data_IF_189113711797
#
_entry.id   IF_189113711797
#
_cell.length_a   1.000
_cell.length_b   1.000
_cell.length_c   1.000
_cell.angle_alpha   90.00
_cell.angle_beta   90.00
_cell.angle_gamma   90.00
#
_symmetry.space_group_name_H-M   'P 1'
#
loop_
_entity.id
_entity.type
_entity.pdbx_description
1 polymer ?
#
# COMPACT_ATOMS: atom_id res chain seq x y z
N UNK A 1 -17.35 -5.15 -18.63
CA UNK A 1 -17.57 -4.33 -17.85
C UNK A 1 -17.37 -5.36 -16.00
N UNK A 2 -15.95 -5.94 -15.45
CA UNK A 2 -15.84 -6.52 -14.49
C UNK A 2 -17.20 -5.97 -13.01
N UNK A 3 -17.40 -6.16 -12.11
CA UNK A 3 -18.27 -6.29 -11.30
C UNK A 3 -17.63 -5.51 -10.49
N UNK A 4 -17.76 -3.71 -10.00
CA UNK A 4 -16.96 -3.03 -8.40
C UNK A 4 -16.97 -3.96 -7.84
N UNK A 5 -16.23 -4.20 -7.61
CA UNK A 5 -16.02 -5.12 -5.91
C UNK A 5 -16.87 -4.48 -5.04
N UNK A 6 -17.94 -5.02 -4.51
CA UNK A 6 -18.86 -4.87 -3.52
C UNK A 6 -18.52 -4.49 -2.37
N UNK A 7 -16.81 -4.36 -2.05
CA UNK A 7 -16.18 -4.00 -0.85
C UNK A 7 -16.41 -2.07 -0.83
N UNK A 8 -15.75 -1.87 -2.15
CA UNK A 8 -15.54 -0.21 -2.54
C UNK A 8 -17.53 0.24 -2.26
N UNK A 9 -18.15 -0.30 -2.51
CA UNK A 9 -19.78 0.36 -2.34
C UNK A 9 -19.84 0.26 -1.18
N UNK A 10 -20.06 -0.47 -0.37
CA UNK A 10 -19.95 -1.03 0.94
C UNK A 10 -19.28 -0.91 2.30
N UNK A 11 -18.59 -0.31 2.23
CA UNK A 11 -17.68 0.15 3.16
C UNK A 11 -16.82 1.20 2.69
N UNK A 12 -17.49 2.34 1.88
CA UNK A 12 -17.34 3.66 2.46
C UNK A 12 -16.08 4.09 1.11
N UNK A 13 -15.43 3.10 -0.05
CA UNK A 13 -14.53 3.90 -0.96
C UNK A 13 -12.85 3.18 -0.08
N UNK A 14 -12.85 2.47 0.94
CA UNK A 14 -11.85 1.48 1.43
C UNK A 14 -11.34 1.49 0.92
N UNK A 15 -11.22 1.01 -0.25
CA UNK A 15 -10.40 0.79 -1.14
C UNK A 15 -9.17 1.75 -1.88
N UNK A 16 -9.52 3.05 -1.15
CA UNK A 16 -8.80 4.03 -1.64
C UNK A 16 -8.43 4.85 -0.44
N UNK A 17 -8.10 4.39 0.34
CA UNK A 17 -7.32 4.71 2.06
C UNK A 17 -6.38 5.54 1.51
N UNK A 18 -5.28 5.64 1.30
CA UNK A 18 -4.42 6.83 0.84
C UNK A 18 -5.13 7.77 0.32
N UNK A 19 -5.71 8.09 -0.55
CA UNK A 19 -6.40 8.87 -1.37
C UNK A 19 -7.45 9.90 -0.30
N UNK A 20 -8.07 8.91 0.47
CA UNK A 20 -9.18 9.41 1.81
C UNK A 20 -8.38 10.44 2.22
N UNK A 21 -7.57 9.39 2.94
CA UNK A 21 -6.51 10.41 3.75
C UNK A 21 -5.97 11.87 3.48
N UNK A 22 -5.74 11.84 1.97
CA UNK A 22 -5.36 13.28 1.27
C UNK A 22 -6.44 13.95 1.33
N UNK A 23 -7.74 13.62 1.06
CA UNK A 23 -8.80 14.43 0.71
C UNK A 23 -9.85 13.43 0.83
N UNK A 24 -10.43 13.64 2.19
CA UNK A 24 -11.17 12.69 2.58
C UNK A 24 -12.97 13.11 2.43
N UNK A 25 -12.84 14.69 1.59
CA UNK A 25 -14.02 14.65 0.46
C UNK A 25 -14.27 14.59 -0.99
N UNK A 26 -13.28 13.54 -1.66
CA UNK A 26 -12.95 13.46 -2.75
C UNK A 26 -14.05 12.34 -2.91
N UNK A 27 -14.99 12.39 -4.22
CA UNK A 27 -16.18 11.82 -4.43
C UNK A 27 -15.10 10.69 -5.06
N UNK A 28 -16.12 9.28 -5.08
CA UNK A 28 -15.67 8.16 -5.64
C UNK A 28 -14.50 7.76 -6.73
N UNK A 29 -15.75 8.42 -7.54
CA UNK A 29 -15.41 8.36 -9.10
C UNK A 29 -14.11 9.30 -9.30
N UNK A 30 -13.52 10.32 -8.39
CA UNK A 30 -12.79 11.02 -8.56
C UNK A 30 -10.63 10.55 -8.50
N UNK A 31 -11.43 9.41 -7.48
CA UNK A 31 -10.24 8.75 -6.86
C UNK A 31 -8.95 8.14 -8.30
N UNK A 32 -9.64 7.66 -9.02
CA UNK A 32 -8.46 6.59 -10.01
C UNK A 32 -8.04 7.79 -10.92
N UNK A 33 -8.44 9.33 -11.29
CA UNK A 33 -8.03 10.43 -11.70
C UNK A 33 -7.22 10.79 -10.99
N UNK A 34 -7.31 11.11 -9.68
CA UNK A 34 -6.45 11.64 -8.62
C UNK A 34 -5.11 10.90 -8.26
N UNK A 35 -5.58 9.61 -8.96
CA UNK A 35 -3.70 8.41 -9.01
C UNK A 35 -3.11 8.95 -9.79
N UNK A 36 -3.67 9.05 -10.72
CA UNK A 36 -2.85 9.55 -12.13
C UNK A 36 -2.41 10.40 -12.42
N UNK A 37 -2.96 12.03 -11.84
CA UNK A 37 -2.32 12.88 -11.65
C UNK A 37 -1.13 13.04 -10.24
N UNK A 38 -1.47 12.01 -9.57
CA UNK A 38 -0.57 12.40 -8.21
C UNK A 38 0.34 11.12 -8.08
N UNK A 39 0.64 10.37 -9.70
CA UNK A 39 1.29 8.97 -9.63
C UNK A 39 2.94 9.26 -9.28
N UNK A 40 3.30 10.61 -9.29
CA UNK A 40 4.82 10.80 -9.25
C UNK A 40 4.96 11.00 -7.56
N UNK A 41 4.26 11.53 -7.03
CA UNK A 41 3.47 11.56 -5.23
C UNK A 41 4.19 10.01 -5.26
N UNK A 42 3.23 9.30 -5.37
CA UNK A 42 3.41 8.13 -5.13
C UNK A 42 4.32 7.12 -5.28
N UNK A 43 4.97 7.40 -6.10
CA UNK A 43 6.20 6.91 -6.60
C UNK A 43 7.26 7.69 -5.13
N UNK A 44 7.54 8.40 -5.05
CA UNK A 44 8.00 9.56 -4.31
C UNK A 44 7.93 8.60 -3.09
N UNK A 45 6.98 8.89 -2.11
CA UNK A 45 6.83 8.73 -0.85
C UNK A 45 6.76 6.88 -0.45
N UNK A 46 7.12 6.30 -1.78
CA UNK A 46 6.39 5.01 -2.04
C UNK A 46 5.58 3.81 -1.42
N UNK A 47 4.39 4.72 -1.92
CA UNK A 47 2.79 3.95 -1.54
C UNK A 47 2.83 2.98 -2.55
N UNK A 48 1.88 1.98 -1.65
CA UNK A 48 1.30 0.84 -2.38
C UNK A 48 0.74 0.56 -2.80
N UNK A 49 0.00 0.20 -3.66
CA UNK A 49 -1.23 0.66 -5.16
C UNK A 49 -1.29 -1.19 -4.87
N UNK A 50 -2.65 -1.75 -4.61
CA UNK A 50 -3.10 -3.12 -5.24
C UNK A 50 -3.79 -2.86 -6.14
N UNK A 51 -4.39 -4.15 -6.72
CA UNK A 51 -5.26 -4.38 -7.57
C UNK A 51 -6.71 -5.82 -7.04
N UNK A 52 -7.87 -5.56 -7.39
CA UNK A 52 -8.60 -7.10 -6.97
C UNK A 52 -8.11 -7.49 -5.49
N UNK A 53 -7.64 -6.56 -4.50
CA UNK A 53 -8.04 -6.95 -2.58
C UNK A 53 -8.42 -5.88 -2.42
N UNK A 54 -9.32 -6.08 -1.33
CA UNK A 54 -9.89 -5.12 -0.47
C UNK A 54 -8.80 -5.44 0.85
N UNK A 55 -8.69 -3.81 1.76
CA UNK A 55 -8.20 -4.19 3.12
C UNK A 55 -8.39 -5.31 4.39
N UNK A 56 -9.61 -5.58 4.17
CA UNK A 56 -9.60 -7.12 5.76
C UNK A 56 -8.81 -8.29 4.58
N UNK A 57 -8.76 -8.59 3.11
CA UNK A 57 -8.15 -9.31 3.04
C UNK A 57 -6.58 -9.39 2.83
N UNK A 58 -6.06 -7.84 2.29
CA UNK A 58 -4.94 -7.45 2.77
C UNK A 58 -4.26 -7.59 3.91
N UNK A 59 -5.11 -7.57 5.51
CA UNK A 59 -4.76 -7.69 6.60
C UNK A 59 -4.35 -9.46 6.78
N UNK A 60 -5.49 -9.89 6.58
CA UNK A 60 -5.59 -11.57 6.46
C UNK A 60 -4.14 -12.29 5.71
N UNK A 61 -3.60 -11.70 4.63
CA UNK A 61 -2.57 -12.37 3.85
C UNK A 61 -1.29 -11.87 4.83
N UNK A 62 -1.61 -10.65 5.20
CA UNK A 62 0.09 -9.90 5.68
C UNK A 62 0.24 -11.41 7.18
N UNK A 63 -0.97 -11.05 8.44
CA UNK A 63 -1.34 -12.17 9.13
C UNK A 63 -0.81 -13.64 8.68
N UNK A 64 -0.97 -13.89 7.51
CA UNK A 64 -0.36 -15.09 7.37
C UNK A 64 0.90 -15.19 6.49
N UNK A 65 1.22 -14.44 6.24
CA UNK A 65 2.87 -14.11 5.88
C UNK A 65 2.98 -14.78 4.08
N UNK A 66 1.76 -14.39 3.60
CA UNK A 66 1.33 -15.05 2.14
C UNK A 66 1.57 -13.55 0.92
N UNK A 67 2.97 -13.02 1.07
CA UNK A 67 3.88 -12.04 0.46
C UNK A 67 3.84 -11.99 -0.80
N UNK A 68 3.52 -13.62 -1.40
CA UNK A 68 3.59 -14.01 -3.27
C UNK A 68 2.06 -13.32 -3.62
N UNK A 69 1.22 -13.79 -2.63
CA UNK A 69 -0.37 -13.03 -3.18
C UNK A 69 -0.70 -11.57 -3.32
N UNK A 70 0.13 -11.15 -2.15
CA UNK A 70 0.01 -9.56 -1.92
C UNK A 70 0.51 -9.16 -3.68
N UNK A 71 2.21 -9.56 -3.66
CA UNK A 71 2.80 -9.26 -4.34
C UNK A 71 2.15 -9.55 -6.32
N UNK A 72 1.40 -10.52 -6.36
CA UNK A 72 0.84 -10.94 -7.62
C UNK A 72 -0.80 -9.64 -7.57
N UNK A 73 -0.77 -8.95 -6.75
CA UNK A 73 -1.77 -8.16 -6.58
C UNK A 73 -1.28 -6.56 -6.77
N UNK A 74 -0.14 -6.22 -6.03
CA UNK A 74 0.58 -5.21 -6.56
C UNK A 74 0.70 -4.14 -7.72
N UNK A 75 -0.11 -3.07 -7.83
CA UNK A 75 0.36 -2.68 -9.39
C UNK A 75 1.79 -1.78 -9.31
N UNK A 76 2.64 -2.02 -10.12
CA UNK A 76 3.88 -1.76 -10.13
C UNK A 76 4.10 -0.25 -10.29
N UNK A 77 4.98 0.31 -9.44
CA UNK A 77 5.18 1.84 -10.25
C UNK A 77 6.53 2.02 -9.79
N UNK A 78 7.12 3.18 -10.44
CA UNK A 78 8.67 3.26 -10.79
C UNK A 78 9.38 1.81 -10.83
N UNK A 79 10.45 2.36 -9.85
CA UNK A 79 11.33 1.02 -10.31
C UNK A 79 10.74 -0.21 -9.54
N UNK A 80 9.46 -0.41 -9.29
CA UNK A 80 8.85 -2.02 -9.00
C UNK A 80 8.51 -2.22 -10.46
N UNK A 81 8.28 -1.55 -11.79
CA UNK A 81 8.41 -2.11 -12.58
C UNK A 81 9.02 -3.31 -12.96
N UNK A 82 10.36 -3.16 -12.70
CA UNK A 82 11.21 -3.83 -13.17
C UNK A 82 11.59 -5.12 -12.11
N UNK A 83 10.97 -5.28 -11.14
CA UNK A 83 10.72 -6.23 -10.20
C UNK A 83 10.12 -7.15 -10.60
N UNK A 84 10.54 -8.75 -10.34
CA UNK A 84 9.78 -9.76 -10.27
C UNK A 84 9.05 -10.12 -9.31
N UNK A 85 8.12 -10.90 -9.52
CA UNK A 85 7.11 -11.11 -8.57
C UNK A 85 7.95 -11.87 -7.53
N UNK A 86 9.01 -12.07 -7.11
CA UNK A 86 9.81 -12.97 -6.33
C UNK A 86 10.13 -11.48 -5.56
N UNK A 87 10.90 -10.60 -6.24
CA UNK A 87 11.52 -8.97 -5.88
C UNK A 87 10.31 -8.52 -5.37
N UNK A 88 9.58 -8.62 -5.46
CA UNK A 88 8.20 -7.47 -4.63
C UNK A 88 7.97 -8.34 -3.87
N UNK A 89 7.82 -9.68 -3.55
CA UNK A 89 6.96 -10.46 -2.51
C UNK A 89 8.68 -9.78 -1.54
N UNK A 90 9.90 -10.13 -1.59
CA UNK A 90 10.63 -9.86 -0.94
C UNK A 90 10.70 -8.40 0.00
N UNK A 91 10.46 -7.23 -1.21
CA UNK A 91 10.34 -6.00 -0.43
C UNK A 91 8.97 -5.94 -0.15
N UNK A 92 8.06 -6.23 -0.28
CA UNK A 92 6.92 -6.32 0.80
C UNK A 92 7.56 -6.95 2.18
N UNK A 93 7.88 -8.34 2.05
CA UNK A 93 8.09 -8.90 3.67
C UNK A 93 9.30 -8.14 4.20
N UNK A 94 10.45 -7.13 3.64
CA UNK A 94 11.07 -6.23 4.38
C UNK A 94 10.28 -5.15 5.02
N UNK A 95 9.41 -4.61 4.54
CA UNK A 95 8.54 -3.57 5.26
C UNK A 95 7.85 -3.92 6.25
N UNK A 96 7.85 -5.57 6.97
CA UNK A 96 6.85 -5.92 7.77
C UNK A 96 7.88 -6.82 8.57
N UNK A 97 9.31 -5.96 8.59
CA UNK A 97 10.51 -6.57 9.52
C UNK A 97 10.50 -5.98 10.74
N UNK A 98 10.28 -7.26 11.55
CA UNK A 98 10.55 -6.18 12.80
C UNK A 98 12.39 -5.54 13.14
N UNK A 99 12.25 -4.19 13.70
CA UNK A 99 13.20 -3.76 13.72
C UNK A 99 14.27 -4.18 14.76
N UNK A 100 15.11 -4.14 14.88
CA UNK A 100 16.86 -4.81 16.33
C UNK A 100 16.60 -3.45 16.91
N UNK A 101 17.08 -3.96 18.42
CA UNK A 101 16.87 -2.57 19.44
C UNK A 101 18.34 -1.74 19.23
N UNK A 102 18.93 -2.25 18.36
CA UNK A 102 20.36 -1.06 17.21
C UNK A 102 19.55 -0.39 16.53
N UNK A 103 18.81 -0.82 15.46
CA UNK A 103 18.31 -0.22 14.66
C UNK A 103 16.84 0.67 15.12
N UNK A 104 16.21 0.72 16.49
CA UNK A 104 15.56 1.39 17.11
C UNK A 104 16.08 2.62 17.40
N UNK A 105 17.17 2.13 17.98
CA UNK A 105 18.12 3.25 18.57
C UNK A 105 18.61 4.22 17.83
N UNK A 106 19.22 3.84 16.86
CA UNK A 106 19.84 4.46 15.48
C UNK A 106 18.67 5.39 15.23
N UNK A 107 17.86 4.53 14.82
CA UNK A 107 16.71 5.32 13.93
C UNK A 107 15.81 6.60 14.98
N UNK A 108 15.87 6.36 16.31
CA UNK A 108 15.25 7.45 16.79
C UNK A 108 16.66 8.20 17.78
N UNK A 109 17.58 8.45 17.26
CA UNK A 109 19.22 9.05 18.24
C UNK A 109 18.80 10.47 18.40
N UNK A 110 18.77 10.93 19.43
CA UNK A 110 18.26 12.12 19.56
C UNK A 110 16.95 12.43 19.58
N UNK A 111 16.19 11.63 19.70
CA UNK A 111 14.45 11.54 19.90
C UNK A 111 14.56 12.02 21.83
N UNK A 112 14.57 13.08 21.96
CA UNK A 112 14.30 13.68 23.53
C UNK A 112 12.51 12.59 23.98
N UNK A 113 12.86 11.97 24.62
CA UNK A 113 11.49 11.53 25.54
C UNK A 113 11.42 12.74 26.31
N UNK A 114 9.98 14.08 26.35
CA UNK A 114 9.55 14.95 26.84
C UNK A 114 9.05 13.83 28.59
#
# INVERSE_FOLDING_TARGET
MTPEKQSNRYCYNDGYHTSHHLNPRRHWRDHPTSFLQQKKTYIREKALVFHDIDYLMVTVRLLRKDYMHLARRLVPVGEQIGMTIEERAAMLQRHTRRFSEAEIRDKFRGYKTK
#
